data_IF_276800092245
#
_entry.id   IF_276800092245
#
_cell.length_a   1.000
_cell.length_b   1.000
_cell.length_c   1.000
_cell.angle_alpha   90.00
_cell.angle_beta   90.00
_cell.angle_gamma   90.00
#
_symmetry.space_group_name_H-M   'P 1'
#
loop_
_entity.id
_entity.type
_entity.pdbx_description
1 polymer ?
#
# COMPACT_ATOMS: atom_id res chain seq x y z
N UNK A 1 -47.51 24.78 -10.02
CA UNK A 1 -46.75 23.79 -10.01
C UNK A 1 -45.71 24.13 -8.97
N UNK A 2 -45.83 23.30 -7.53
CA UNK A 2 -44.70 23.43 -6.84
C UNK A 2 -43.54 22.76 -7.30
N UNK A 3 -42.63 23.44 -7.54
CA UNK A 3 -41.46 22.85 -7.98
C UNK A 3 -40.89 21.46 -6.70
N UNK A 4 -40.92 20.39 -6.67
CA UNK A 4 -39.97 19.50 -5.90
C UNK A 4 -38.76 19.71 -5.88
N UNK A 5 -38.42 19.49 -4.17
CA UNK A 5 -36.81 20.12 -4.28
C UNK A 5 -36.10 18.78 -4.86
N UNK A 6 -35.25 19.41 -5.31
CA UNK A 6 -34.06 18.18 -5.65
C UNK A 6 -33.95 17.09 -4.59
N UNK A 7 -34.52 16.11 -4.84
CA UNK A 7 -34.54 15.00 -4.19
C UNK A 7 -32.51 14.40 -4.04
N UNK A 8 -31.56 15.45 -4.01
CA UNK A 8 -30.95 14.74 -3.68
C UNK A 8 -30.54 13.58 -2.69
N UNK A 9 -30.54 12.37 -2.97
CA UNK A 9 -30.25 11.40 -2.07
C UNK A 9 -29.25 11.15 -1.11
N UNK A 10 -29.76 10.93 0.10
CA UNK A 10 -29.18 11.35 1.29
C UNK A 10 -27.96 10.73 1.24
N UNK A 11 -26.62 11.20 1.82
CA UNK A 11 -25.38 11.31 1.33
C UNK A 11 -24.67 10.59 2.51
N UNK A 12 -23.74 9.40 2.46
CA UNK A 12 -23.27 8.60 3.69
C UNK A 12 -21.81 8.67 3.57
N UNK A 13 -21.64 8.51 5.11
CA UNK A 13 -20.39 8.15 5.30
C UNK A 13 -20.28 6.66 6.28
N UNK A 14 -19.40 6.05 6.10
CA UNK A 14 -18.82 4.98 7.07
C UNK A 14 -17.91 5.04 7.83
N UNK A 15 -18.07 4.60 9.02
CA UNK A 15 -17.26 5.01 10.36
C UNK A 15 -17.31 3.56 10.92
N UNK A 16 -15.85 3.06 10.80
CA UNK A 16 -15.62 1.50 11.37
C UNK A 16 -14.38 1.44 12.48
N UNK A 17 -14.47 0.40 12.82
CA UNK A 17 -13.89 -0.45 13.89
C UNK A 17 -14.06 0.97 15.11
N UNK A 18 -12.01 1.47 15.98
CA UNK A 18 -12.03 2.10 17.24
C UNK A 18 -12.61 3.55 16.90
N UNK A 19 -14.11 3.94 16.89
CA UNK A 19 -14.60 4.83 17.07
C UNK A 19 -15.84 4.71 18.20
N UNK A 20 -16.55 5.52 19.04
CA UNK A 20 -17.37 5.46 20.01
C UNK A 20 -18.50 4.75 19.49
N UNK A 21 -18.91 5.17 18.24
CA UNK A 21 -20.28 4.27 17.81
C UNK A 21 -19.94 4.20 16.20
N UNK A 22 -19.52 3.04 15.69
CA UNK A 22 -19.65 2.28 14.55
C UNK A 22 -20.21 2.58 13.83
N UNK A 23 -20.45 2.84 12.39
CA UNK A 23 -22.07 3.03 11.59
C UNK A 23 -22.01 3.95 10.08
N UNK A 24 -23.21 3.78 9.91
CA UNK A 24 -22.89 4.98 8.85
C UNK A 24 -24.07 5.99 9.36
N UNK A 25 -22.93 7.50 9.17
CA UNK A 25 -23.62 8.72 9.21
C UNK A 25 -23.95 9.28 8.12
N UNK A 26 -25.57 9.81 8.18
CA UNK A 26 -25.60 10.80 7.09
C UNK A 26 -24.57 12.19 7.15
N UNK A 27 -24.50 12.62 6.08
CA UNK A 27 -23.87 13.64 5.32
C UNK A 27 -23.98 14.70 4.46
N UNK A 28 -23.82 15.82 4.90
CA UNK A 28 -24.35 17.13 3.95
C UNK A 28 -22.80 17.13 2.55
N UNK A 29 -23.03 17.81 1.55
CA UNK A 29 -22.25 17.68 0.42
C UNK A 29 -20.83 18.55 1.08
N UNK A 30 -20.08 18.16 1.01
CA UNK A 30 -18.86 18.71 1.54
C UNK A 30 -18.64 19.11 2.94
N UNK A 31 -19.52 18.37 4.15
CA UNK A 31 -19.45 18.04 4.92
C UNK A 31 -17.67 17.58 5.27
N UNK A 32 -17.04 18.37 6.38
CA UNK A 32 -15.64 17.50 6.84
C UNK A 32 -16.06 16.25 7.82
N UNK A 33 -15.07 15.68 7.16
CA UNK A 33 -15.08 14.23 8.35
C UNK A 33 -15.04 14.75 9.18
N UNK A 34 -14.49 16.13 10.51
CA UNK A 34 -15.02 15.91 11.88
C UNK A 34 -16.00 15.58 12.17
N UNK A 35 -16.69 16.37 11.22
CA UNK A 35 -18.08 16.78 11.70
C UNK A 35 -18.72 15.23 12.16
N UNK A 36 -18.32 14.10 11.01
CA UNK A 36 -18.86 12.77 11.22
C UNK A 36 -17.97 12.40 12.34
N UNK A 37 -16.90 12.36 12.63
CA UNK A 37 -16.10 11.68 13.98
C UNK A 37 -17.04 12.32 14.96
N UNK A 38 -17.21 13.66 15.14
CA UNK A 38 -17.73 13.99 16.17
C UNK A 38 -19.30 13.38 16.51
N UNK A 39 -20.00 13.17 15.47
CA UNK A 39 -21.20 12.73 15.76
C UNK A 39 -21.11 11.02 15.95
N UNK A 40 -20.16 10.36 15.65
CA UNK A 40 -19.35 8.94 16.79
C UNK A 40 -18.97 8.79 17.77
N UNK A 41 -19.17 10.18 18.40
CA UNK A 41 -18.92 10.20 19.78
C UNK A 41 -17.12 10.58 20.04
N UNK A 42 -15.98 10.68 18.73
CA UNK A 42 -14.82 10.44 18.43
C UNK A 42 -14.27 8.98 18.48
N UNK A 43 -12.73 8.89 18.86
CA UNK A 43 -12.08 7.80 18.95
C UNK A 43 -12.19 6.80 20.16
N UNK A 44 -12.35 5.30 20.26
CA UNK A 44 -11.96 5.25 20.90
C UNK A 44 -10.41 4.97 22.03
N UNK A 45 -10.25 4.77 23.22
CA UNK A 45 -9.00 4.58 23.96
C UNK A 45 -8.15 3.83 23.24
N UNK A 46 -8.54 2.74 22.47
CA UNK A 46 -8.28 1.67 21.60
C UNK A 46 -7.59 2.29 20.56
N UNK A 47 -7.94 2.87 19.71
CA UNK A 47 -8.21 3.56 18.73
C UNK A 47 -6.63 3.90 18.20
N UNK A 48 -6.24 3.20 16.84
CA UNK A 48 -4.72 3.07 16.42
C UNK A 48 -4.99 4.44 15.04
N UNK A 49 -4.53 5.66 15.35
CA UNK A 49 -4.86 6.61 14.24
C UNK A 49 -4.28 6.45 13.49
N UNK A 50 -2.95 6.08 13.60
CA UNK A 50 -1.63 6.37 12.79
C UNK A 50 -2.03 4.69 11.36
N UNK A 51 -3.22 3.76 12.33
CA UNK A 51 -3.56 2.68 11.14
C UNK A 51 -4.85 3.15 10.00
N UNK A 52 -5.67 4.52 10.91
CA UNK A 52 -6.68 4.52 9.78
C UNK A 52 -6.62 4.46 8.35
N UNK A 53 -7.19 4.13 8.31
CA UNK A 53 -7.86 3.44 6.25
C UNK A 53 -9.09 4.13 5.79
N UNK A 54 -8.56 5.38 5.23
CA UNK A 54 -10.03 6.34 4.29
C UNK A 54 -10.15 5.84 3.20
N UNK A 55 -11.19 5.66 2.51
CA UNK A 55 -11.70 4.93 1.51
C UNK A 55 -12.84 5.79 0.91
N UNK A 56 -12.41 6.37 -0.99
CA UNK A 56 -13.47 7.09 -1.43
C UNK A 56 -13.46 6.74 -2.71
N UNK A 57 -14.65 6.18 -3.23
CA UNK A 57 -15.53 5.69 -4.63
C UNK A 57 -14.87 6.49 -5.59
N UNK A 58 -15.00 7.93 -5.77
CA UNK A 58 -14.04 8.45 -6.75
C UNK A 58 -12.41 8.38 -6.83
N UNK A 59 -12.09 8.04 -5.84
CA UNK A 59 -10.77 7.72 -5.68
C UNK A 59 -9.98 6.45 -6.61
N UNK A 60 -11.41 5.19 -6.00
CA UNK A 60 -10.99 3.98 -6.29
C UNK A 60 -11.73 3.94 -8.27
N UNK A 61 -12.31 4.73 -8.77
CA UNK A 61 -12.25 4.70 -10.02
C UNK A 61 -11.02 5.10 -11.18
N UNK A 62 -10.50 6.43 -10.50
CA UNK A 62 -9.65 6.75 -11.10
C UNK A 62 -8.25 5.65 -10.98
N UNK A 63 -7.93 5.70 -9.50
CA UNK A 63 -6.91 4.42 -9.58
C UNK A 63 -6.98 2.92 -10.06
N UNK A 64 -8.25 2.71 -10.37
CA UNK A 64 -8.20 1.48 -11.16
C UNK A 64 -8.16 1.90 -12.83
N UNK A 65 -8.36 2.97 -12.86
CA UNK A 65 -8.40 3.35 -14.46
C UNK A 65 -6.78 3.58 -14.80
N UNK A 66 -6.06 4.48 -13.86
CA UNK A 66 -4.71 4.20 -14.09
C UNK A 66 -3.78 2.88 -14.09
N UNK A 67 -4.51 2.01 -13.79
CA UNK A 67 -3.89 0.67 -13.00
C UNK A 67 -4.46 -0.23 -14.89
N UNK A 68 -5.40 -0.11 -15.03
CA UNK A 68 -5.74 -0.35 -16.63
C UNK A 68 -5.24 -0.01 -18.03
N UNK A 69 -4.88 1.29 -17.36
CA UNK A 69 -4.37 1.63 -18.67
C UNK A 69 -2.69 1.73 -18.95
N UNK A 70 -2.48 1.44 -17.57
CA UNK A 70 -0.67 0.92 -17.28
C UNK A 70 -0.67 -0.25 -17.47
N UNK A 71 -1.46 -1.52 -17.75
CA UNK A 71 -1.64 -2.87 -17.89
C UNK A 71 -1.87 -2.63 -19.22
N UNK A 72 -2.60 -2.27 -19.89
CA UNK A 72 -2.53 -2.13 -21.43
C UNK A 72 -1.53 -1.45 -21.93
N UNK A 73 -0.91 -0.66 -21.60
CA UNK A 73 0.66 -0.06 -22.20
C UNK A 73 2.08 -1.17 -21.87
N UNK A 74 1.81 -2.04 -21.09
CA UNK A 74 2.74 -3.01 -20.74
C UNK A 74 2.23 -3.97 -21.62
N UNK A 75 1.19 -4.57 -22.20
CA UNK A 75 0.67 -5.36 -22.55
C UNK A 75 1.02 -5.07 -24.25
N UNK A 76 0.98 -3.74 -24.70
CA UNK A 76 1.26 -3.40 -26.34
C UNK A 76 2.95 -3.42 -25.79
N UNK A 77 3.30 -3.40 -25.40
CA UNK A 77 5.13 -3.35 -25.22
C UNK A 77 5.61 -4.95 -25.27
N UNK A 78 4.79 -5.78 -24.98
CA UNK A 78 4.74 -6.86 -25.05
C UNK A 78 5.38 -7.47 -26.44
N UNK A 79 3.97 -7.23 -26.98
CA UNK A 79 3.62 -7.65 -27.94
C UNK A 79 4.27 -6.72 -29.14
N UNK A 80 4.59 -5.82 -29.07
CA UNK A 80 6.06 -4.73 -30.33
C UNK A 80 7.58 -5.55 -30.49
N UNK A 81 7.59 -5.73 -28.55
CA UNK A 81 9.27 -6.30 -28.12
C UNK A 81 9.35 -7.28 -28.63
N UNK A 82 7.98 -8.46 -28.71
CA UNK A 82 8.12 -9.86 -28.91
C UNK A 82 8.51 -10.08 -31.08
N UNK A 83 7.76 -9.41 -31.58
CA UNK A 83 7.49 -8.57 -32.79
C UNK A 83 9.07 -8.60 -33.19
N UNK A 84 9.57 -7.47 -32.27
CA UNK A 84 10.85 -6.61 -32.97
C UNK A 84 12.04 -7.58 -33.02
N UNK A 85 11.39 -8.65 -31.64
CA UNK A 85 12.76 -9.97 -31.34
C UNK A 85 12.47 -10.55 -32.44
N UNK A 86 11.91 -11.17 -32.81
CA UNK A 86 10.79 -12.32 -33.75
C UNK A 86 11.36 -11.82 -35.28
N UNK A 87 11.39 -10.93 -35.58
CA UNK A 87 12.16 -10.27 -36.89
C UNK A 87 13.66 -10.39 -37.09
N UNK A 88 14.41 -10.46 -35.59
CA UNK A 88 15.71 -10.35 -35.89
C UNK A 88 16.29 -12.01 -35.00
N UNK A 89 15.17 -13.15 -34.86
CA UNK A 89 15.64 -14.00 -34.71
C UNK A 89 16.77 -15.46 -35.82
N UNK A 90 17.61 -16.07 -35.71
CA UNK A 90 18.33 -16.18 -36.84
C UNK A 90 17.73 -17.79 -37.00
N UNK A 91 17.23 -18.35 -35.87
CA UNK A 91 17.03 -19.47 -36.16
C UNK A 91 15.94 -19.88 -35.03
N UNK A 92 15.46 -21.06 -35.18
CA UNK A 92 14.32 -21.91 -34.80
C UNK A 92 14.38 -22.13 -32.83
N UNK A 93 15.88 -22.40 -32.29
CA UNK A 93 15.80 -22.34 -30.94
C UNK A 93 15.30 -20.71 -30.38
N UNK A 94 16.12 -20.30 -30.84
CA UNK A 94 15.82 -18.42 -30.31
C UNK A 94 14.25 -17.91 -30.28
N UNK A 95 13.67 -18.56 -31.36
CA UNK A 95 12.34 -18.11 -31.85
C UNK A 95 11.42 -18.91 -30.29
N UNK A 96 11.84 -19.77 -30.42
CA UNK A 96 11.14 -21.00 -29.29
C UNK A 96 11.29 -19.66 -28.05
N UNK A 97 12.51 -19.71 -27.57
CA UNK A 97 12.50 -18.92 -26.33
C UNK A 97 11.93 -17.34 -26.49
N UNK A 98 11.74 -16.65 -27.32
CA UNK A 98 11.05 -15.53 -27.64
C UNK A 98 9.17 -16.12 -27.36
N UNK A 99 8.99 -16.89 -27.80
CA UNK A 99 7.81 -17.46 -27.71
C UNK A 99 7.59 -17.50 -26.30
N UNK A 100 8.32 -18.36 -25.69
CA UNK A 100 8.08 -19.00 -24.14
C UNK A 100 8.12 -17.45 -23.40
N UNK A 101 8.86 -16.92 -23.47
CA UNK A 101 9.17 -15.43 -22.82
C UNK A 101 8.04 -14.44 -22.99
N UNK A 102 7.63 -14.52 -24.04
CA UNK A 102 6.27 -13.69 -24.53
C UNK A 102 5.06 -14.15 -23.63
N UNK A 103 4.59 -15.63 -23.76
CA UNK A 103 3.80 -16.33 -22.80
C UNK A 103 3.72 -15.82 -21.22
N UNK A 104 5.06 -16.62 -20.54
CA UNK A 104 4.86 -16.20 -19.36
C UNK A 104 4.52 -14.22 -19.16
N UNK A 105 5.12 -13.42 -20.22
CA UNK A 105 4.83 -12.15 -19.91
C UNK A 105 3.36 -11.81 -20.12
N UNK A 106 2.48 -12.60 -20.75
CA UNK A 106 0.80 -12.31 -20.70
C UNK A 106 0.28 -12.80 -19.70
N UNK A 107 0.74 -14.11 -19.53
CA UNK A 107 0.46 -14.80 -17.77
C UNK A 107 0.37 -13.91 -16.90
N UNK A 108 1.17 -13.01 -17.04
CA UNK A 108 1.34 -11.90 -15.92
C UNK A 108 0.48 -11.13 -15.69
N UNK A 109 0.41 -10.55 -17.34
CA UNK A 109 -0.47 -9.37 -17.34
C UNK A 109 -2.02 -9.89 -16.92
N UNK A 110 -2.10 -11.46 -17.20
CA UNK A 110 -3.39 -11.62 -16.73
C UNK A 110 -4.19 -11.52 -15.43
N UNK A 111 -2.28 -12.50 -14.53
CA UNK A 111 -2.64 -12.38 -12.94
C UNK A 111 -2.96 -10.80 -12.50
N UNK A 112 -2.08 -9.65 -13.27
CA UNK A 112 -2.25 -8.27 -12.49
C UNK A 112 -3.35 -7.47 -13.06
N UNK A 113 -4.76 -8.32 -14.26
CA UNK A 113 -5.82 -7.62 -14.07
C UNK A 113 -6.20 -7.97 -13.19
N UNK A 114 -6.04 -9.29 -12.59
CA UNK A 114 -6.97 -9.65 -10.94
C UNK A 114 -6.99 -8.51 -10.20
N UNK A 115 -6.26 -7.81 -10.14
CA UNK A 115 -6.05 -6.66 -8.95
C UNK A 115 -6.88 -5.50 -8.79
N UNK A 116 -7.62 -5.21 -7.88
CA UNK A 116 -8.70 -3.79 -7.85
C UNK A 116 -7.77 -2.92 -7.02
N UNK A 117 -8.54 -1.66 -7.39
CA UNK A 117 -7.94 -0.76 -6.75
C UNK A 117 -9.23 -0.68 -5.37
N UNK A 118 -8.51 -0.38 -4.30
CA UNK A 118 -9.15 -0.25 -2.98
C UNK A 118 -9.91 1.18 -2.96
N UNK A 119 -9.53 2.27 -4.02
CA UNK A 119 -9.79 3.97 -3.79
C UNK A 119 -9.20 4.43 -2.10
N UNK A 120 -8.01 3.51 -1.68
CA UNK A 120 -7.41 4.33 -0.23
C UNK A 120 -6.81 5.49 -0.56
N UNK A 121 -6.96 6.13 0.37
CA UNK A 121 -6.72 7.59 0.88
C UNK A 121 -5.52 8.09 1.89
N UNK A 122 -4.31 7.88 1.71
CA UNK A 122 -3.12 8.01 2.99
C UNK A 122 -3.93 9.36 3.54
N UNK A 123 -4.53 9.61 4.82
CA UNK A 123 -4.84 10.28 5.79
C UNK A 123 -3.97 10.24 7.58
N UNK A 124 -3.76 11.34 7.28
CA UNK A 124 -2.37 11.20 8.81
C UNK A 124 -3.51 11.91 9.85
N UNK A 125 -4.11 10.60 10.56
CA UNK A 125 -5.15 11.48 11.64
C UNK A 125 -4.17 11.48 12.60
N UNK A 126 -4.85 12.68 13.68
CA UNK A 126 -4.57 12.86 14.62
C UNK A 126 -5.94 13.14 15.92
N UNK A 127 -5.63 13.28 17.08
CA UNK A 127 -6.78 14.04 17.89
C UNK A 127 -7.52 15.10 17.65
N UNK A 128 -9.04 14.30 17.14
CA UNK A 128 -10.25 15.38 16.80
C UNK A 128 -9.60 16.80 16.57
N UNK A 129 -9.35 17.40 17.83
CA UNK A 129 -8.99 18.66 18.37
C UNK A 129 -8.12 19.26 17.38
N UNK A 130 -7.11 18.39 17.47
CA UNK A 130 -5.85 18.59 16.46
C UNK A 130 -6.03 18.20 15.32
N UNK A 131 -6.87 17.94 14.49
CA UNK A 131 -7.78 17.47 13.04
C UNK A 131 -8.43 18.27 12.33
N UNK A 132 -9.36 19.17 13.40
CA UNK A 132 -10.22 19.92 12.59
C UNK A 132 -9.28 21.15 12.27
N UNK A 133 -10.04 21.55 10.60
CA UNK A 133 -9.12 22.46 10.25
C UNK A 133 -8.13 22.70 9.54
N UNK A 134 -7.65 20.98 10.11
CA UNK A 134 -6.03 21.12 8.91
C UNK A 134 -6.44 20.62 8.11
N UNK A 135 -5.27 20.05 6.99
CA UNK A 135 -5.47 20.07 5.70
C UNK A 135 -5.96 18.29 5.53
N UNK A 136 -6.09 17.35 6.48
CA UNK A 136 -6.67 16.47 6.51
C UNK A 136 -7.60 16.23 6.85
N UNK A 137 -8.53 17.45 7.22
CA UNK A 137 -10.19 17.18 7.50
C UNK A 137 -10.91 17.44 6.30
N UNK A 138 -10.84 16.23 5.50
CA UNK A 138 -11.10 16.53 3.84
C UNK A 138 -12.74 16.27 4.16
N UNK A 139 -13.17 17.00 3.34
CA UNK A 139 -14.36 17.06 2.60
C UNK A 139 -15.37 16.01 2.54
N UNK A 140 -16.03 15.19 2.66
CA UNK A 140 -16.71 13.98 2.70
C UNK A 140 -17.33 14.09 1.48
N UNK A 141 -17.69 12.59 0.25
CA UNK A 141 -18.66 12.36 -0.29
C UNK A 141 -19.31 11.15 -0.23
N UNK A 142 -20.05 10.90 -0.52
CA UNK A 142 -20.72 10.19 -0.43
C UNK A 142 -20.32 8.62 -0.51
N UNK A 143 -20.26 7.75 0.37
CA UNK A 143 -20.22 6.26 0.51
C UNK A 143 -18.61 6.21 0.79
N UNK A 144 -17.84 7.31 0.75
CA UNK A 144 -16.67 7.61 1.45
C UNK A 144 -16.78 6.52 3.01
N UNK A 145 -15.49 5.94 3.66
CA UNK A 145 -15.47 4.65 4.55
C UNK A 145 -14.12 5.54 5.28
N UNK A 146 -14.53 5.83 6.74
CA UNK A 146 -12.80 5.34 7.40
C UNK A 146 -12.89 4.12 8.02
N UNK A 147 -12.09 3.76 8.30
CA UNK A 147 -12.12 2.22 9.29
C UNK A 147 -10.50 2.93 10.53
N UNK A 148 -10.78 2.53 11.48
CA UNK A 148 -9.79 2.63 12.68
C UNK A 148 -9.34 1.38 13.26
N UNK A 149 -8.41 1.12 13.28
CA UNK A 149 -8.27 -0.31 13.51
C UNK A 149 -8.06 0.14 14.96
N UNK A 150 -7.90 -1.35 15.73
CA UNK A 150 -7.64 -1.62 16.73
C UNK A 150 -5.48 -1.15 17.01
N UNK A 151 -5.43 -0.97 18.23
CA UNK A 151 -3.58 -0.67 18.63
C UNK A 151 -3.05 -2.14 18.26
N UNK A 152 -2.45 -2.39 18.04
CA UNK A 152 -2.01 -3.67 18.04
C UNK A 152 -0.51 -3.89 18.41
N UNK A 153 -0.28 -4.41 19.26
CA UNK A 153 1.37 -3.76 20.19
C UNK A 153 2.23 -5.32 19.39
N UNK A 154 2.16 -5.44 18.38
CA UNK A 154 2.70 -6.26 17.97
C UNK A 154 3.49 -5.87 16.41
N UNK A 155 4.77 -6.46 15.97
CA UNK A 155 5.51 -6.42 15.06
C UNK A 155 5.53 -7.39 14.16
N UNK A 156 5.46 -7.55 12.73
CA UNK A 156 5.74 -8.94 12.09
C UNK A 156 6.70 -9.14 11.64
N UNK A 157 7.34 -10.22 11.09
CA UNK A 157 8.51 -10.23 10.17
C UNK A 157 7.86 -11.61 9.16
N UNK A 158 7.98 -10.95 7.90
CA UNK A 158 7.45 -11.94 7.14
C UNK A 158 8.49 -12.17 5.73
N UNK A 159 8.63 -13.51 5.11
CA UNK A 159 9.34 -13.07 3.92
C UNK A 159 10.60 -14.47 4.26
N UNK A 160 11.64 -14.54 3.46
CA UNK A 160 12.80 -14.72 3.78
C UNK A 160 13.85 -14.74 4.83
N UNK A 161 12.95 -15.09 6.04
CA UNK A 161 13.24 -15.22 7.71
C UNK A 161 13.53 -16.71 7.44
N UNK A 162 14.37 -16.76 8.95
CA UNK A 162 14.55 -18.63 9.61
C UNK A 162 12.73 -18.65 10.11
N UNK A 163 12.13 -17.86 10.43
CA UNK A 163 11.15 -18.39 11.36
C UNK A 163 9.96 -16.48 11.08
N UNK A 164 9.23 -17.04 10.16
CA UNK A 164 7.92 -16.06 9.88
C UNK A 164 7.56 -15.55 11.31
N UNK A 165 7.13 -14.86 12.05
CA UNK A 165 6.26 -14.68 13.12
C UNK A 165 6.04 -13.01 13.74
N UNK A 166 5.15 -12.68 14.60
CA UNK A 166 4.52 -11.55 15.13
C UNK A 166 5.35 -11.39 16.49
N UNK A 167 6.23 -10.25 16.82
CA UNK A 167 6.84 -10.09 17.95
C UNK A 167 5.90 -8.72 18.93
N UNK A 168 6.44 -8.89 20.15
CA UNK A 168 5.86 -7.80 20.79
C UNK A 168 6.44 -6.54 20.83
N UNK A 169 5.95 -5.72 20.17
CA UNK A 169 6.63 -4.13 19.71
C UNK A 169 7.01 -3.79 21.29
N UNK A 170 8.53 -3.47 21.03
CA UNK A 170 9.47 -3.13 21.83
C UNK A 170 9.76 -1.72 21.52
N UNK A 171 9.48 -0.33 22.35
CA UNK A 171 9.56 0.87 21.28
C UNK A 171 11.31 0.91 21.30
N UNK A 172 11.69 0.51 21.30
CA UNK A 172 13.43 0.89 21.51
C UNK A 172 14.26 -0.04 20.74
N UNK A 173 13.42 -0.99 20.21
CA UNK A 173 13.67 -2.10 19.13
C UNK A 173 13.60 -1.88 17.51
N UNK A 174 14.81 -2.15 17.31
CA UNK A 174 15.22 -1.63 15.26
C UNK A 174 14.72 -2.87 14.95
N UNK A 175 14.50 -2.71 13.56
CA UNK A 175 14.06 -3.71 12.53
C UNK A 175 15.14 -4.81 12.59
N UNK A 176 16.96 -4.06 12.81
CA UNK A 176 17.78 -5.38 13.20
C UNK A 176 17.42 -6.39 14.10
N UNK A 177 17.00 -5.82 15.26
CA UNK A 177 16.79 -6.46 16.54
C UNK A 177 15.16 -7.50 16.11
N UNK A 178 14.46 -7.41 15.41
CA UNK A 178 12.95 -8.24 15.53
C UNK A 178 14.07 -9.31 13.90
N UNK A 179 14.83 -8.96 12.98
CA UNK A 179 15.23 -9.62 12.06
C UNK A 179 15.98 -10.88 13.00
N UNK A 180 17.02 -10.39 13.59
CA UNK A 180 17.85 -11.66 14.36
C UNK A 180 16.65 -12.36 15.15
N UNK A 181 15.83 -11.79 15.95
CA UNK A 181 14.99 -12.63 16.67
C UNK A 181 13.94 -13.32 15.81
N UNK A 182 13.80 -13.44 14.84
CA UNK A 182 13.05 -14.53 13.93
C UNK A 182 14.48 -15.07 13.04
N UNK A 183 15.50 -15.75 14.22
CA UNK A 183 16.47 -16.44 13.22
C UNK A 183 17.35 -15.89 12.30
N UNK A 184 17.24 -14.51 12.12
CA UNK A 184 17.78 -14.24 10.78
C UNK A 184 17.55 -14.28 9.81
N UNK A 185 18.30 -13.87 8.20
CA UNK A 185 17.37 -13.64 7.22
C UNK A 185 18.25 -15.38 6.21
N UNK A 186 17.03 -15.80 5.43
CA UNK A 186 17.64 -17.26 4.41
C UNK A 186 18.95 -16.56 3.63
N UNK A 187 19.24 -17.59 2.87
CA UNK A 187 20.62 -17.55 2.33
C UNK A 187 20.32 -16.37 0.54
N UNK A 188 18.67 -16.87 0.16
CA UNK A 188 17.70 -16.55 -0.38
C UNK A 188 17.13 -15.33 -0.67
N UNK A 189 17.69 -14.86 0.43
CA UNK A 189 16.99 -13.19 0.89
C UNK A 189 17.67 -12.43 0.13
N UNK A 190 17.26 -11.41 -0.34
CA UNK A 190 17.58 -10.12 -0.86
C UNK A 190 17.46 -9.12 0.27
N UNK A 191 18.75 -9.26 0.59
CA UNK A 191 18.92 -7.80 1.93
C UNK A 191 19.18 -6.35 1.34
N UNK A 192 18.92 -6.12 -0.32
CA UNK A 192 18.97 -4.88 -0.51
C UNK A 192 17.05 -4.25 -0.90
N UNK A 193 16.67 -5.33 -1.21
CA UNK A 193 15.18 -5.24 -1.09
C UNK A 193 14.80 -5.24 0.33
N UNK A 194 14.86 -5.07 1.14
CA UNK A 194 14.49 -5.03 2.79
C UNK A 194 13.77 -3.56 2.64
N UNK A 195 12.18 -3.63 3.05
CA UNK A 195 11.40 -3.05 3.10
C UNK A 195 10.34 -3.20 4.46
N UNK A 196 10.08 -1.99 5.65
CA UNK A 196 8.82 -1.90 6.24
C UNK A 196 7.70 -1.34 5.54
N UNK A 197 6.91 -2.40 5.51
CA UNK A 197 5.50 -2.06 5.97
C UNK A 197 4.60 -1.47 6.84
N UNK A 198 4.30 0.08 6.57
CA UNK A 198 3.24 0.68 7.55
C UNK A 198 2.29 0.27 7.73
N UNK A 199 1.65 0.24 9.10
CA UNK A 199 -0.09 0.26 9.02
C UNK A 199 -0.35 1.03 8.47
N UNK A 200 -0.33 2.34 7.91
CA UNK A 200 -1.00 3.17 7.29
C UNK A 200 -0.90 2.71 5.95
N UNK A 201 -0.81 1.59 5.30
CA UNK A 201 -0.03 0.89 3.87
C UNK A 201 0.88 1.43 3.34
N UNK A 202 2.20 2.84 3.62
CA UNK A 202 3.01 3.44 3.05
C UNK A 202 4.33 2.45 3.33
N UNK A 203 4.87 2.16 2.32
CA UNK A 203 6.15 1.41 2.07
C UNK A 203 7.78 2.19 2.73
N UNK A 204 8.17 1.96 3.38
CA UNK A 204 9.84 2.87 3.54
C UNK A 204 10.74 1.25 3.55
N UNK A 205 11.49 1.68 2.17
CA UNK A 205 12.62 0.80 1.68
C UNK A 205 13.84 1.30 2.32
N UNK A 206 14.71 0.63 2.32
CA UNK A 206 16.39 0.45 3.31
C UNK A 206 17.24 0.88 1.82
N UNK A 207 16.83 1.68 0.91
CA UNK A 207 18.05 1.83 -0.47
C UNK A 207 18.94 3.01 -0.10
N UNK A 208 18.81 3.59 1.31
CA UNK A 208 20.05 4.67 1.55
C UNK A 208 20.41 4.52 2.44
N UNK A 209 22.09 4.95 2.89
CA UNK A 209 22.49 5.34 3.85
C UNK A 209 22.54 7.19 3.65
N UNK A 210 21.72 7.63 4.76
CA UNK A 210 21.74 9.06 4.51
C UNK A 210 21.13 9.77 5.42
N UNK A 211 21.24 10.70 5.77
CA UNK A 211 20.86 11.79 6.68
C UNK A 211 19.22 12.15 6.34
N UNK A 212 18.38 11.59 6.87
CA UNK A 212 16.91 12.00 6.99
C UNK A 212 16.05 12.82 7.69
N UNK A 213 15.68 13.99 7.61
CA UNK A 213 14.76 15.26 8.21
C UNK A 213 13.19 14.09 9.18
N UNK A 214 13.13 13.51 10.10
CA UNK A 214 11.62 12.76 10.49
C UNK A 214 10.96 14.33 11.15
N UNK A 215 9.92 14.65 10.35
CA UNK A 215 9.22 15.43 10.27
C UNK A 215 7.67 15.23 11.21
N UNK A 216 7.83 13.73 11.74
CA UNK A 216 7.10 13.19 13.20
C UNK A 216 7.72 13.82 13.94
N UNK A 217 8.85 13.73 14.39
CA UNK A 217 10.24 14.04 15.40
C UNK A 217 10.47 15.07 15.24
N UNK A 218 10.38 16.20 14.53
CA UNK A 218 11.33 17.28 14.18
C UNK A 218 12.96 17.34 14.29
N UNK A 219 13.32 16.12 13.62
CA UNK A 219 14.96 15.68 14.29
C UNK A 219 15.71 15.19 13.04
N UNK A 220 16.92 15.08 13.47
CA UNK A 220 17.72 14.68 11.98
C UNK A 220 18.02 13.72 12.30
N UNK A 221 17.71 12.76 11.59
CA UNK A 221 18.36 10.66 11.87
C UNK A 221 19.14 10.69 10.73
N UNK A 222 20.18 10.11 11.32
CA UNK A 222 21.48 9.07 10.34
C UNK A 222 21.23 7.79 11.02
N UNK A 223 21.29 6.76 9.75
CA UNK A 223 20.93 5.73 9.90
C UNK A 223 20.45 4.89 8.31
N UNK A 224 20.62 3.70 8.14
CA UNK A 224 20.21 2.77 7.43
C UNK A 224 18.91 2.19 7.94
N UNK A 225 17.95 1.32 7.36
CA UNK A 225 16.67 0.88 7.43
C UNK A 225 16.98 0.19 8.82
N UNK A 226 17.88 -0.63 8.58
CA UNK A 226 18.12 -1.94 9.78
C UNK A 226 18.12 -1.12 11.04
N UNK A 227 18.48 0.08 11.53
CA UNK A 227 18.69 0.94 12.92
C UNK A 227 16.98 1.52 12.90
N UNK A 228 16.28 1.67 12.07
CA UNK A 228 15.06 2.68 12.00
C UNK A 228 13.77 1.66 13.28
N UNK A 229 12.96 2.32 14.17
CA UNK A 229 12.16 1.88 15.11
C UNK A 229 11.16 1.81 14.39
N UNK A 230 10.43 0.71 14.58
CA UNK A 230 8.81 0.57 14.34
C UNK A 230 7.65 1.03 15.07
N UNK A 231 6.87 1.07 14.44
CA UNK A 231 5.56 1.35 15.05
C UNK A 231 4.70 -0.06 15.46
N UNK A 232 3.84 0.43 15.94
CA UNK A 232 3.06 -1.15 16.65
C UNK A 232 2.49 -1.19 15.65
N UNK A 233 2.26 -2.61 14.66
CA UNK A 233 1.37 -3.06 13.45
C UNK A 233 1.94 -3.13 12.15
N UNK A 234 3.34 -2.21 12.11
CA UNK A 234 3.78 -2.20 11.64
C UNK A 234 4.78 -3.97 10.99
N UNK A 235 5.44 -4.31 9.93
CA UNK A 235 5.45 -5.77 9.44
C UNK A 235 7.24 -5.46 8.56
N UNK A 236 8.32 -5.81 8.97
CA UNK A 236 9.34 -6.04 8.08
C UNK A 236 9.04 -7.17 7.32
N UNK A 237 9.04 -6.97 5.84
CA UNK A 237 8.90 -7.74 4.38
C UNK A 237 10.69 -7.67 4.19
N UNK A 238 11.16 -9.31 3.48
CA UNK A 238 12.29 -9.75 3.35
C UNK A 238 12.28 -10.42 1.83
N UNK A 239 12.16 -10.02 0.85
CA UNK A 239 11.91 -10.49 -0.24
C UNK A 239 13.31 -11.55 -0.14
N UNK A 240 12.88 -12.91 -1.64
CA UNK A 240 13.57 -13.23 -2.08
C UNK A 240 14.24 -13.16 -3.15
N UNK A 241 15.48 -13.25 -3.58
CA UNK A 241 16.21 -13.15 -4.51
C UNK A 241 15.65 -13.47 -5.87
N UNK A 242 15.34 -12.48 -6.59
CA UNK A 242 14.23 -13.37 -7.94
C UNK A 242 15.12 -13.49 -9.04
N UNK A 243 16.16 -14.49 -8.71
CA UNK A 243 17.59 -14.86 -9.85
C UNK A 243 16.68 -15.83 -10.85
N UNK A 244 15.72 -15.83 -10.80
CA UNK A 244 14.71 -17.35 -11.66
C UNK A 244 13.94 -16.48 -13.14
N UNK A 245 13.85 -15.00 -12.67
CA UNK A 245 13.30 -14.48 -13.65
C UNK A 245 13.99 -13.06 -14.42
N UNK A 246 14.91 -13.39 -15.25
CA UNK A 246 15.78 -12.31 -15.71
C UNK A 246 15.02 -11.27 -16.52
N UNK A 247 14.11 -11.08 -16.86
CA UNK A 247 13.28 -10.06 -17.57
C UNK A 247 12.57 -9.17 -16.73
N UNK A 248 11.86 -9.63 -15.54
CA UNK A 248 11.58 -8.89 -14.66
C UNK A 248 12.36 -7.76 -14.00
N UNK A 249 13.85 -8.12 -13.83
CA UNK A 249 14.69 -7.03 -13.12
C UNK A 249 15.32 -6.03 -15.04
N UNK A 250 14.88 -6.36 -15.95
CA UNK A 250 15.25 -5.38 -17.00
C UNK A 250 13.51 -4.45 -17.50
N UNK A 251 12.61 -4.82 -16.42
CA UNK A 251 11.71 -3.99 -17.08
C UNK A 251 11.21 -3.38 -15.69
N UNK A 252 11.29 -1.77 -16.26
CA UNK A 252 11.14 -0.62 -15.56
C UNK A 252 9.06 -0.49 -15.41
N UNK A 253 8.53 -0.43 -16.53
CA UNK A 253 7.63 -0.57 -16.64
C UNK A 253 6.22 -1.54 -15.42
N UNK A 254 6.80 -2.75 -15.44
CA UNK A 254 6.37 -4.05 -14.51
C UNK A 254 6.48 -3.24 -13.32
N UNK A 255 8.11 -3.05 -12.54
CA UNK A 255 7.96 -2.61 -11.65
C UNK A 255 7.13 -1.47 -11.06
N UNK A 256 6.86 -0.85 -11.97
CA UNK A 256 5.77 0.70 -11.58
C UNK A 256 4.79 0.38 -11.45
N UNK A 257 4.22 -0.48 -12.51
CA UNK A 257 2.71 -1.43 -12.28
C UNK A 257 2.70 -1.95 -10.99
N UNK A 258 2.93 -2.78 -10.19
CA UNK A 258 3.44 -3.29 -8.86
C UNK A 258 3.65 -2.44 -8.13
N UNK A 259 4.12 -1.22 -8.20
CA UNK A 259 4.14 -0.40 -7.25
C UNK A 259 2.67 0.16 -7.09
N UNK A 260 2.33 0.37 -8.08
CA UNK A 260 1.07 1.58 -8.45
C UNK A 260 -0.08 0.38 -7.60
N UNK A 261 -0.38 -1.14 -7.99
CA UNK A 261 -0.87 -1.90 -7.07
C UNK A 261 -0.34 -2.08 -5.39
N UNK A 262 0.64 -2.31 -5.47
CA UNK A 262 0.88 -2.21 -4.07
C UNK A 262 0.58 -0.80 -3.35
N UNK A 263 0.46 0.27 -3.58
CA UNK A 263 0.15 1.65 -3.05
C UNK A 263 -1.61 1.57 -3.23
N UNK A 264 -2.23 1.20 -3.92
CA UNK A 264 -3.92 1.07 -4.64
C UNK A 264 -4.63 0.18 -3.97
N UNK A 265 -4.32 -1.22 -3.94
CA UNK A 265 -4.80 -2.33 -3.24
C UNK A 265 -4.54 -2.20 -1.80
N UNK A 266 -2.90 -1.89 -1.30
CA UNK A 266 -2.50 -1.76 0.14
C UNK A 266 -2.32 -3.47 0.35
N UNK A 267 -2.24 -4.28 -0.70
CA UNK A 267 -1.26 -5.57 -1.06
C UNK A 267 -0.33 -5.42 -1.45
N UNK A 268 0.58 -6.31 -0.16
CA UNK A 268 2.24 -6.66 -1.12
C UNK A 268 2.03 -8.13 -1.89
N UNK A 269 1.74 -7.92 -3.13
CA UNK A 269 2.19 -8.70 -4.17
C UNK A 269 3.70 -9.38 -3.39
N UNK A 270 3.75 -10.43 -2.85
CA UNK A 270 4.71 -11.37 -2.84
C UNK A 270 4.59 -11.95 -4.36
N UNK A 271 5.50 -11.52 -4.90
CA UNK A 271 6.31 -12.55 -5.60
C UNK A 271 7.06 -13.53 -5.98
N UNK A 272 6.14 -14.89 -5.99
CA UNK A 272 7.41 -15.94 -6.63
C UNK A 272 8.32 -15.86 -7.08
#
# INVERSE_FOLDING_TARGET
MKRIPEWRGEMYVSLKGEVAFPGRYIIRKGEPLSSAIRRAGGFSESAYLKGAVFTRESVRKLQQKNIDDAIDRFERKILSQSADSAMGALGADEALQIQSAKEQKIALVEKLRAAKATGRISIRLADVGSFEGSVYDIALEDGDELHVPSRSDQVQVMGAVFNQTAFVHEPEATVSSYVRRSGGITADADRKAIYILKVDGTAMSGSGWGLRWDSARGSWLSGGLMSERLDPGDTIVVPEKVDKIAWLKETKDLTQILYQIAVTAGVLMVMF
#
